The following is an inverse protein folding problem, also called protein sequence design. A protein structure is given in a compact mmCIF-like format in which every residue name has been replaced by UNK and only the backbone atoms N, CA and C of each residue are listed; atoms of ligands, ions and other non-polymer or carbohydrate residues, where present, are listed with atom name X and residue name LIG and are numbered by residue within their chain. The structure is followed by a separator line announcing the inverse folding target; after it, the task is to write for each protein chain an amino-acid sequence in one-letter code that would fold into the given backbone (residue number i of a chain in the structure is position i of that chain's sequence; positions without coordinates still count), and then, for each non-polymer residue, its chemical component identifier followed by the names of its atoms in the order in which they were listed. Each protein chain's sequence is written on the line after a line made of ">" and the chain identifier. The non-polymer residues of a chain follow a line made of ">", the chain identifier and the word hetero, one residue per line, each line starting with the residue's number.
data_IF_682144400543
#
_entry.id   IF_682144400543
#
_cell.length_a   1.000
_cell.length_b   1.000
_cell.length_c   1.000
_cell.angle_alpha   90.00
_cell.angle_beta   90.00
_cell.angle_gamma   90.00
#
_symmetry.space_group_name_H-M   'P 1'
#
loop_
_entity.id
_entity.type
_entity.pdbx_description
1 polymer ?
#
# COMPACT_ATOMS: atom_id res chain seq x y z
N UNK A 1 -26.28 -16.20 -15.04
CA UNK A 1 -25.80 -14.22 -14.24
C UNK A 1 -25.75 -14.33 -13.00
N UNK A 2 -26.67 -14.70 -11.92
CA UNK A 2 -26.92 -14.00 -10.89
C UNK A 2 -25.43 -14.82 -9.09
N UNK A 3 -25.17 -15.98 -10.22
CA UNK A 3 -24.06 -16.43 -9.49
C UNK A 3 -22.53 -16.02 -9.60
N UNK A 4 -22.23 -14.99 -10.75
CA UNK A 4 -21.34 -14.54 -11.46
C UNK A 4 -21.64 -13.23 -10.44
N UNK A 5 -22.49 -12.70 -10.47
CA UNK A 5 -22.46 -11.83 -10.16
C UNK A 5 -22.49 -11.72 -8.25
N UNK A 6 -23.02 -12.55 -7.78
CA UNK A 6 -22.81 -13.07 -5.98
C UNK A 6 -21.27 -13.18 -5.69
N UNK A 7 -20.78 -13.85 -6.96
CA UNK A 7 -19.56 -13.87 -6.59
C UNK A 7 -18.26 -12.60 -7.13
N UNK A 8 -18.44 -12.45 -8.18
CA UNK A 8 -17.87 -10.88 -7.90
C UNK A 8 -18.30 -9.92 -6.69
N UNK A 9 -19.09 -9.60 -6.24
CA UNK A 9 -19.52 -8.73 -5.05
C UNK A 9 -18.76 -9.39 -4.03
N UNK A 10 -18.53 -10.57 -3.59
CA UNK A 10 -17.88 -11.44 -2.27
C UNK A 10 -16.44 -10.76 -3.05
N UNK A 11 -15.90 -11.09 -3.68
CA UNK A 11 -14.13 -11.14 -4.24
C UNK A 11 -13.95 -9.61 -3.88
N UNK A 12 -14.82 -8.73 -4.57
CA UNK A 12 -14.35 -7.38 -4.51
C UNK A 12 -14.86 -6.58 -3.12
N UNK A 13 -15.83 -6.95 -2.24
CA UNK A 13 -15.65 -6.44 -0.84
C UNK A 13 -14.51 -7.40 -0.23
N UNK A 14 -13.98 -8.48 -0.30
CA UNK A 14 -13.17 -8.90 0.32
C UNK A 14 -11.97 -8.46 0.05
N UNK A 15 -11.41 -8.33 -0.99
CA UNK A 15 -10.34 -7.48 -1.46
C UNK A 15 -10.15 -6.32 -1.00
N UNK A 16 -11.24 -5.68 -0.72
CA UNK A 16 -11.24 -4.29 -0.29
C UNK A 16 -10.73 -3.90 1.28
N UNK A 17 -11.53 -4.76 2.02
CA UNK A 17 -11.21 -5.24 3.17
C UNK A 17 -10.13 -4.96 3.38
N UNK A 18 -9.28 -6.73 2.69
CA UNK A 18 -7.93 -6.25 2.60
C UNK A 18 -6.87 -5.40 2.51
N UNK A 19 -7.21 -4.99 1.35
CA UNK A 19 -6.59 -3.57 0.54
C UNK A 19 -6.50 -2.23 2.12
N UNK A 20 -7.48 -2.55 2.12
CA UNK A 20 -7.72 -0.83 3.51
C UNK A 20 -7.03 -1.87 4.94
N UNK A 21 -6.93 -2.60 5.46
CA UNK A 21 -6.71 -3.23 6.96
C UNK A 21 -5.27 -3.16 6.31
N UNK A 22 -4.98 -3.76 5.27
CA UNK A 22 -3.29 -4.07 4.71
C UNK A 22 -2.63 -2.10 4.97
N UNK A 23 -3.50 -1.13 4.06
CA UNK A 23 -2.95 0.25 4.53
C UNK A 23 -2.78 0.76 5.63
N UNK A 24 -3.84 0.54 6.51
CA UNK A 24 -4.40 0.97 7.51
C UNK A 24 -2.99 0.38 8.79
N UNK A 25 -2.53 -0.55 8.69
CA UNK A 25 -1.48 -1.32 9.56
C UNK A 25 -0.02 -0.89 9.14
N UNK A 26 0.21 -0.44 7.87
CA UNK A 26 1.61 0.21 7.17
C UNK A 26 1.44 1.33 7.97
N UNK A 27 0.28 2.37 7.38
CA UNK A 27 0.28 3.53 8.37
C UNK A 27 0.97 3.57 9.87
N UNK A 28 0.50 2.57 10.94
CA UNK A 28 0.32 2.50 11.96
C UNK A 28 1.36 2.43 12.22
N UNK A 29 2.91 2.06 11.06
CA UNK A 29 4.28 1.71 11.87
C UNK A 29 4.85 2.78 12.01
N UNK A 30 4.68 4.42 11.08
CA UNK A 30 5.05 5.55 11.78
C UNK A 30 4.62 5.88 13.26
N UNK A 31 4.00 5.41 13.69
CA UNK A 31 3.48 5.87 15.10
C UNK A 31 3.96 4.96 16.25
N UNK A 32 4.67 4.01 15.92
CA UNK A 32 5.86 3.33 17.08
C UNK A 32 6.36 4.16 17.47
N UNK A 33 7.51 4.94 16.83
CA UNK A 33 8.45 5.66 17.63
C UNK A 33 8.04 6.58 18.50
N UNK A 34 6.68 7.47 18.06
CA UNK A 34 5.97 7.97 19.25
C UNK A 34 5.02 7.41 20.09
N UNK A 35 4.80 6.38 19.77
CA UNK A 35 4.44 5.66 21.37
C UNK A 35 5.47 5.15 22.34
N UNK A 36 6.50 4.36 21.32
CA UNK A 36 8.03 3.89 22.07
C UNK A 36 8.25 5.13 22.87
N UNK A 37 8.63 6.32 22.77
CA UNK A 37 9.17 7.71 23.37
C UNK A 37 7.83 7.58 24.74
N UNK A 38 6.39 7.91 24.67
CA UNK A 38 5.72 7.64 25.77
C UNK A 38 5.52 6.34 26.74
N UNK A 39 6.28 5.66 26.24
CA UNK A 39 5.83 3.94 27.17
C UNK A 39 7.20 3.42 27.61
N UNK A 40 8.62 4.01 27.04
CA UNK A 40 9.66 3.34 27.29
C UNK A 40 10.59 4.56 26.53
N UNK A 41 10.93 5.62 27.55
CA UNK A 41 11.60 6.64 27.10
C UNK A 41 13.17 6.29 26.93
N UNK A 42 13.47 6.36 25.79
CA UNK A 42 15.32 6.75 25.99
C UNK A 42 15.86 8.13 26.64
N UNK A 43 17.29 7.70 26.50
CA UNK A 43 17.76 8.87 26.91
C UNK A 43 18.39 9.73 25.54
N UNK A 44 18.32 9.25 24.59
CA UNK A 44 18.40 9.86 23.19
C UNK A 44 17.38 9.62 22.30
N UNK A 45 17.11 11.06 21.95
CA UNK A 45 15.73 10.63 21.04
C UNK A 45 16.15 10.13 19.74
N UNK A 46 14.96 9.01 19.45
CA UNK A 46 14.54 8.16 18.57
C UNK A 46 14.18 8.60 16.96
N UNK A 47 14.87 8.44 16.38
CA UNK A 47 14.58 8.48 14.76
C UNK A 47 13.67 8.38 14.53
N UNK A 48 12.49 9.79 13.58
CA UNK A 48 10.87 9.65 13.50
C UNK A 48 10.97 8.86 11.85
N UNK A 49 10.29 7.50 11.48
CA UNK A 49 9.54 7.52 10.97
C UNK A 49 8.77 7.48 9.52
N UNK A 50 9.16 8.64 8.95
CA UNK A 50 7.85 9.21 8.04
C UNK A 50 7.21 8.29 7.19
N UNK A 51 6.30 8.14 7.02
CA UNK A 51 5.28 7.07 6.03
C UNK A 51 5.84 7.33 4.64
N UNK A 52 5.90 8.56 4.49
CA UNK A 52 6.73 8.92 2.62
C UNK A 52 7.78 9.90 2.86
N UNK A 53 9.16 9.62 2.42
CA UNK A 53 10.38 10.62 2.38
C UNK A 53 9.43 11.63 1.52
N UNK A 54 9.33 12.96 1.73
CA UNK A 54 9.08 13.96 1.33
C UNK A 54 9.17 14.91 2.21
N UNK A 55 9.81 16.67 1.61
CA UNK A 55 10.23 17.35 1.77
C UNK A 55 9.18 18.60 2.21
N UNK A 56 8.49 18.88 3.34
CA UNK A 56 7.53 19.39 3.65
C UNK A 56 7.52 21.37 4.03
N UNK A 57 9.46 21.44 3.81
CA UNK A 57 9.55 22.67 3.80
C UNK A 57 9.15 23.57 5.46
N UNK A 58 8.84 22.24 6.54
CA UNK A 58 8.52 22.35 7.98
C UNK A 58 9.31 21.48 8.62
N UNK A 59 9.67 21.62 9.87
CA UNK A 59 10.06 20.66 10.52
C UNK A 59 9.26 19.76 10.85
N UNK A 60 10.17 18.62 10.45
CA UNK A 60 9.49 17.30 10.21
C UNK A 60 9.06 16.56 11.87
N UNK A 61 9.96 16.83 12.77
CA UNK A 61 9.40 16.64 14.35
C UNK A 61 8.36 17.21 14.97
N UNK A 62 8.28 18.65 14.42
CA UNK A 62 7.29 19.07 15.39
C UNK A 62 6.06 19.24 14.86
N UNK A 63 5.78 19.04 13.47
CA UNK A 63 4.65 18.93 12.48
C UNK A 63 4.40 17.35 12.27
N UNK A 64 4.72 16.56 12.99
CA UNK A 64 4.75 15.26 12.60
C UNK A 64 3.02 14.66 13.03
N UNK A 65 2.31 14.96 13.92
CA UNK A 65 0.94 14.63 13.27
C UNK A 65 0.28 15.23 12.11
N UNK A 66 0.47 16.62 11.52
CA UNK A 66 -0.21 17.07 10.81
C UNK A 66 0.58 16.36 9.01
N UNK A 67 1.85 16.22 9.22
CA UNK A 67 2.53 15.84 8.13
C UNK A 67 1.85 13.88 7.67
N UNK A 68 1.72 13.43 8.69
CA UNK A 68 1.02 12.07 9.25
C UNK A 68 -0.41 11.67 8.83
N UNK A 69 -1.08 13.36 9.23
CA UNK A 69 -2.85 13.18 8.60
C UNK A 69 -2.92 13.71 7.35
N UNK A 70 -1.87 14.24 6.69
CA UNK A 70 -1.75 14.03 5.30
C UNK A 70 -1.20 13.15 4.62
N UNK A 71 -0.30 12.40 4.69
CA UNK A 71 -0.14 11.02 4.17
C UNK A 71 -1.06 9.93 4.21
N UNK A 72 -2.09 10.15 5.70
CA UNK A 72 -3.22 9.28 5.36
C UNK A 72 -3.91 9.37 4.80
N UNK A 73 -4.74 10.76 4.70
CA UNK A 73 -5.78 11.03 3.39
C UNK A 73 -4.93 10.71 1.91
N UNK A 74 -3.95 11.14 1.54
CA UNK A 74 -3.27 10.71 0.34
C UNK A 74 -3.27 9.28 0.17
N UNK A 75 -2.77 8.42 0.81
CA UNK A 75 -2.69 7.08 0.91
C UNK A 75 -4.55 6.46 0.91
N UNK A 76 -5.12 7.01 1.96
CA UNK A 76 -6.47 5.86 1.43
C UNK A 76 -7.01 6.99 -0.20
N UNK A 77 -6.76 7.75 -0.67
CA UNK A 77 -6.83 8.28 -1.83
C UNK A 77 -6.37 6.98 -2.61
N UNK A 78 -5.59 7.09 -2.92
CA UNK A 78 -4.39 6.21 -4.18
C UNK A 78 -4.99 4.71 -3.68
N UNK A 79 -5.37 4.24 -2.92
CA UNK A 79 -5.93 2.48 -1.96
C UNK A 79 -7.14 2.37 -2.97
N UNK A 80 -8.04 3.60 -2.55
CA UNK A 80 -9.46 3.68 -2.97
C UNK A 80 -9.83 3.53 -4.61
N UNK A 81 -8.52 4.30 -5.71
CA UNK A 81 -8.21 4.42 -6.78
C UNK A 81 -7.99 3.07 -7.20
N UNK A 82 -7.14 2.21 -7.03
CA UNK A 82 -6.59 1.17 -7.11
C UNK A 82 -7.63 -0.19 -6.75
N UNK A 83 -7.92 0.11 -5.91
CA UNK A 83 -9.14 -0.82 -5.47
C UNK A 83 -10.47 -0.61 -6.37
N UNK A 84 -10.66 0.24 -6.51
CA UNK A 84 -11.76 0.76 -7.31
C UNK A 84 -11.62 0.36 -8.75
N UNK A 85 -10.39 0.48 -9.67
CA UNK A 85 -10.08 0.19 -10.98
C UNK A 85 -10.23 -1.55 -10.83
N UNK A 86 -9.51 -2.02 -10.08
CA UNK A 86 -9.31 -3.69 -9.68
C UNK A 86 -10.62 -4.57 -9.76
N UNK A 87 -11.54 -3.68 -8.68
CA UNK A 87 -13.15 -4.55 -8.50
C UNK A 87 -13.63 -3.88 -9.37
N UNK A 88 -13.24 -2.96 -10.62
CA UNK A 88 -14.21 -2.86 -11.62
C UNK A 88 -13.80 -4.22 -12.68
N UNK A 89 -12.54 -3.94 -13.06
CA UNK A 89 -11.78 -5.58 -13.55
C UNK A 89 -12.38 -6.62 -13.27
N UNK A 90 -12.56 -6.88 -12.03
CA UNK A 90 -13.25 -8.21 -11.36
C UNK A 90 -14.76 -8.80 -12.08
N UNK A 91 -15.56 -7.32 -11.80
CA UNK A 91 -16.88 -7.11 -12.59
C UNK A 91 -17.05 -7.43 -13.99
N UNK A 92 -16.29 -6.83 -14.67
CA UNK A 92 -16.21 -6.93 -16.42
C UNK A 92 -16.35 -8.68 -16.92
N UNK A 93 -15.09 -9.15 -15.91
CA UNK A 93 -14.23 -10.52 -15.83
C UNK A 93 -15.52 -11.37 -15.30
N UNK A 94 -16.54 -10.86 -14.32
CA UNK A 94 -17.24 -12.26 -13.93
C UNK A 94 -19.00 -12.19 -14.75
N UNK A 95 -19.25 -10.40 -15.35
CA UNK A 95 -20.33 -10.35 -16.34
C UNK A 95 -19.76 -11.04 -17.67
N UNK A 96 -18.57 -10.66 -18.39
CA UNK A 96 -18.14 -11.33 -19.55
C UNK A 96 -18.23 -13.09 -19.23
N UNK A 97 -17.46 -13.43 -18.37
CA UNK A 97 -17.96 -15.24 -18.19
C UNK A 97 -19.35 -15.40 -17.38
N UNK A 98 -19.92 -14.75 -17.28
CA UNK A 98 -21.37 -15.00 -17.06
C UNK A 98 -22.47 -15.35 -18.57
N UNK A 99 -22.33 -14.10 -19.28
CA UNK A 99 -22.64 -14.37 -21.07
C UNK A 99 -22.09 -15.92 -21.48
N UNK A 100 -20.69 -15.72 -21.36
CA UNK A 100 -20.39 -16.85 -22.34
C UNK A 100 -20.45 -17.99 -21.46
N UNK A 101 -21.04 -18.52 -20.24
CA UNK A 101 -21.19 -19.70 -19.11
C UNK A 101 -22.76 -19.99 -20.13
N UNK A 102 -23.71 -19.00 -20.95
CA UNK A 102 -24.79 -19.74 -21.23
C UNK A 102 -24.39 -20.52 -22.71
N UNK A 103 -23.13 -19.85 -23.13
CA UNK A 103 -22.85 -20.75 -24.78
C UNK A 103 -21.75 -21.89 -25.01
N UNK A 104 -21.42 -22.09 -23.13
CA UNK A 104 -20.49 -23.09 -23.33
C UNK A 104 -18.63 -22.71 -23.70
N UNK A 105 -18.70 -21.49 -23.56
CA UNK A 105 -17.02 -21.17 -24.06
C UNK A 105 -16.72 -20.75 -22.97
N UNK A 106 -17.00 -20.81 -21.91
CA UNK A 106 -16.43 -20.61 -20.38
C UNK A 106 -14.95 -20.41 -20.05
N UNK A 107 -14.44 -21.49 -20.39
CA UNK A 107 -13.04 -21.66 -20.60
C UNK A 107 -11.82 -21.23 -21.20
N UNK A 108 -12.34 -20.91 -22.48
CA UNK A 108 -11.18 -20.31 -23.29
C UNK A 108 -11.24 -18.69 -22.78
N UNK A 109 -12.23 -18.30 -22.04
CA UNK A 109 -12.32 -16.93 -21.37
C UNK A 109 -11.72 -16.56 -20.03
N UNK A 110 -11.75 -17.64 -19.57
CA UNK A 110 -11.06 -17.62 -18.11
C UNK A 110 -9.21 -17.72 -18.64
N UNK A 111 -9.19 -18.52 -19.47
CA UNK A 111 -7.47 -18.02 -19.81
C UNK A 111 -7.14 -16.77 -20.31
N UNK A 112 -8.15 -16.00 -20.84
CA UNK A 112 -7.20 -14.63 -21.56
C UNK A 112 -7.35 -14.18 -20.52
N UNK A 113 -8.59 -14.21 -18.99
CA UNK A 113 -8.46 -13.35 -18.00
C UNK A 113 -7.30 -13.81 -16.85
N UNK A 114 -6.83 -14.98 -17.24
CA UNK A 114 -5.61 -15.24 -16.26
C UNK A 114 -4.16 -14.35 -16.61
N UNK A 115 -4.42 -14.20 -18.18
CA UNK A 115 -3.78 -13.19 -18.60
C UNK A 115 -3.35 -12.09 -17.80
N UNK A 116 -4.51 -11.24 -17.77
CA UNK A 116 -4.94 -10.10 -17.53
C UNK A 116 -4.74 -9.62 -16.18
N UNK A 117 -4.78 -10.31 -15.14
CA UNK A 117 -4.44 -10.87 -14.02
C UNK A 117 -3.44 -11.36 -13.64
N UNK A 118 -2.40 -11.94 -14.60
CA UNK A 118 -0.77 -11.69 -14.27
C UNK A 118 -0.11 -10.50 -14.81
N UNK A 119 -0.16 -10.10 -15.49
CA UNK A 119 -0.22 -8.25 -16.24
C UNK A 119 -0.46 -7.65 -14.83
N UNK A 120 -2.02 -7.91 -14.34
CA UNK A 120 -1.98 -6.99 -12.82
C UNK A 120 -1.20 -7.45 -11.96
N UNK A 121 -0.75 -8.77 -11.48
CA UNK A 121 -0.01 -9.13 -10.72
C UNK A 121 1.71 -8.54 -10.83
N UNK A 122 2.19 -8.57 -11.99
CA UNK A 122 3.27 -8.76 -12.18
C UNK A 122 3.41 -6.96 -11.94
N UNK A 123 2.51 -5.91 -12.41
CA UNK A 123 2.69 -4.63 -12.02
C UNK A 123 2.22 -4.11 -11.05
N UNK A 124 1.77 -5.18 -9.97
CA UNK A 124 1.86 -4.60 -8.73
C UNK A 124 3.44 -5.30 -7.81
N UNK A 125 3.62 -6.24 -8.68
CA UNK A 125 5.21 -6.67 -7.76
C UNK A 125 6.54 -5.80 -7.90
N UNK A 126 6.25 -4.81 -9.73
CA UNK A 126 7.16 -4.05 -9.87
C UNK A 126 6.82 -3.02 -8.66
N UNK A 127 5.58 -2.55 -8.94
CA UNK A 127 5.05 -0.99 -7.67
C UNK A 127 5.75 -1.85 -6.40
N UNK A 128 5.95 -2.80 -5.58
CA UNK A 128 6.25 -3.35 -4.41
C UNK A 128 7.76 -2.91 -4.67
N UNK A 129 8.65 -3.65 -5.50
CA UNK A 129 9.70 -3.81 -5.91
C UNK A 129 10.63 -2.15 -5.63
N UNK A 130 9.85 -1.02 -6.86
CA UNK A 130 9.91 0.27 -6.20
C UNK A 130 9.74 0.89 -5.12
N UNK A 131 8.44 0.19 -4.33
CA UNK A 131 8.59 0.86 -2.78
C UNK A 131 9.40 0.29 -1.75
N UNK A 132 9.33 -1.03 -1.61
CA UNK A 132 11.15 -1.56 -1.33
C UNK A 132 12.05 -0.84 -1.86
N UNK A 133 12.30 -0.54 -2.63
CA UNK A 133 13.60 0.17 -3.01
C UNK A 133 13.92 1.45 -2.66
N UNK A 134 12.74 2.45 -2.33
CA UNK A 134 12.70 3.39 -1.82
C UNK A 134 13.11 3.56 -0.42
N UNK A 135 12.30 2.50 0.35
CA UNK A 135 12.58 2.50 1.74
C UNK A 135 14.06 1.80 2.14
N UNK A 136 14.52 1.01 1.27
CA UNK A 136 15.73 0.65 1.67
C UNK A 136 16.70 1.61 1.19
N UNK A 137 16.39 3.15 0.63
CA UNK A 137 17.65 3.94 -0.24
C UNK A 137 17.46 5.01 1.36
N UNK A 138 16.02 5.54 1.98
CA UNK A 138 16.44 5.98 3.14
C UNK A 138 16.84 5.34 4.29
N UNK A 139 16.55 3.63 4.36
CA UNK A 139 16.85 3.48 5.51
C UNK A 139 18.40 3.31 5.31
N UNK A 140 19.30 3.44 4.12
CA UNK A 140 20.63 3.85 3.87
C UNK A 140 21.11 5.33 3.95
N UNK A 141 20.32 6.56 3.55
CA UNK A 141 20.29 7.52 3.93
C UNK A 141 20.93 7.79 5.30
N UNK A 142 19.77 7.00 6.02
CA UNK A 142 19.68 7.51 7.65
C UNK A 142 20.66 6.88 8.38
N UNK A 143 21.16 5.62 8.25
CA UNK A 143 22.60 4.94 8.58
C UNK A 143 24.06 5.88 8.18
N UNK A 144 23.75 6.18 6.64
CA UNK A 144 24.64 7.15 6.63
C UNK A 144 25.16 8.55 7.15
N UNK A 145 24.30 9.03 7.87
CA UNK A 145 23.70 9.95 8.45
C UNK A 145 24.08 9.89 9.71
N UNK A 146 23.49 8.78 10.44
CA UNK A 146 24.22 8.23 11.71
C UNK A 146 26.02 7.78 11.64
N UNK A 147 26.30 7.00 10.52
CA UNK A 147 27.89 6.83 10.26
C UNK A 147 28.52 8.58 10.89
N UNK A 148 27.85 9.79 9.98
CA UNK A 148 28.46 10.41 9.27
C UNK A 148 28.46 11.32 10.85
N UNK A 149 27.65 11.56 11.67
CA UNK A 149 27.60 11.84 12.90
C UNK A 149 28.35 11.01 13.88
N UNK A 150 28.65 10.36 14.02
CA UNK A 150 29.60 9.69 15.06
C UNK A 150 30.73 9.97 14.32
N UNK A 151 31.47 10.07 13.54
CA UNK A 151 32.61 10.04 12.83
C UNK A 151 33.16 11.62 13.42
N UNK A 152 31.92 12.76 13.10
CA UNK A 152 32.33 13.89 13.06
C UNK A 152 32.04 14.87 15.00
N UNK A 153 31.64 13.73 15.78
CA UNK A 153 32.28 13.89 17.26
C UNK A 153 33.05 13.31 17.82
N UNK A 154 34.62 12.94 17.21
CA UNK A 154 35.49 12.43 17.68
C UNK A 154 36.84 13.65 16.51
#
# INVERSE_FOLDING_TARGET
>A
MKRYAKNGRRYSLGYSLYCFISAFLFLCMSLIPPLLDIVLPLNESRPILPVHPGYYFVDEKEYFFYIFWHAVVVWEIAVTGIVAHDCMLLTYIEHVCSIFALGGFAQLIEDTFSITLALQIALNTVMISITLLQVRIYLLSQDSIRHVLYTAVI
#
